data_IF_295162591201
#
_entry.id   IF_295162591201
#
_cell.length_a   1.000
_cell.length_b   1.000
_cell.length_c   1.000
_cell.angle_alpha   90.00
_cell.angle_beta   90.00
_cell.angle_gamma   90.00
#
_symmetry.space_group_name_H-M   'P 1'
#
loop_
_entity.id
_entity.type
_entity.pdbx_description
1 polymer ?
#
# COMPACT_ATOMS: atom_id res chain seq x y z
N UNK A 1 21.28 -47.44 25.04
CA UNK A 1 21.70 -48.53 24.29
C UNK A 1 22.78 -48.60 23.18
N UNK A 2 23.78 -49.65 23.91
CA UNK A 2 24.58 -49.16 22.17
C UNK A 2 23.93 -50.15 20.96
N UNK A 3 24.79 -49.57 19.96
CA UNK A 3 24.21 -50.36 18.77
C UNK A 3 24.46 -51.65 18.45
N UNK A 4 23.97 -52.75 17.44
CA UNK A 4 24.57 -53.83 17.30
C UNK A 4 26.41 -53.95 16.74
N UNK A 5 26.54 -52.40 15.90
CA UNK A 5 27.71 -51.80 15.31
C UNK A 5 28.89 -51.42 16.23
N UNK A 6 28.40 -51.15 17.35
CA UNK A 6 29.44 -50.94 18.42
C UNK A 6 30.10 -51.78 19.54
N UNK A 7 28.90 -52.77 19.43
CA UNK A 7 29.39 -54.04 20.06
C UNK A 7 30.69 -54.75 19.44
N UNK A 8 30.03 -55.01 17.93
CA UNK A 8 31.22 -55.45 17.10
C UNK A 8 32.22 -55.10 16.74
N UNK A 9 32.87 -53.74 17.07
CA UNK A 9 33.44 -53.02 16.72
C UNK A 9 34.45 -53.15 17.94
N UNK A 10 34.20 -53.63 19.14
CA UNK A 10 34.67 -52.85 20.66
C UNK A 10 35.31 -54.94 20.97
N UNK A 11 34.29 -55.82 20.41
CA UNK A 11 34.43 -57.15 20.04
C UNK A 11 36.05 -57.38 19.24
N UNK A 12 36.09 -57.26 18.28
CA UNK A 12 37.35 -56.80 17.15
C UNK A 12 38.18 -56.20 17.96
N UNK A 13 38.33 -55.41 19.04
CA UNK A 13 39.85 -54.98 19.83
C UNK A 13 40.30 -55.75 20.47
N UNK A 14 39.47 -56.78 20.90
CA UNK A 14 39.80 -57.62 22.24
C UNK A 14 41.12 -58.74 21.73
N UNK A 15 42.35 -58.51 22.35
CA UNK A 15 43.28 -59.28 22.22
C UNK A 15 43.02 -61.18 22.02
N UNK A 16 43.28 -61.80 21.11
CA UNK A 16 43.00 -63.21 21.27
C UNK A 16 44.20 -63.75 22.49
N UNK A 17 43.26 -64.75 23.11
CA UNK A 17 43.89 -65.08 24.65
C UNK A 17 45.10 -66.41 23.85
N UNK A 18 46.26 -66.57 23.83
CA UNK A 18 46.99 -67.53 23.60
C UNK A 18 47.00 -68.96 24.62
N UNK A 19 46.77 -70.12 24.23
CA UNK A 19 46.52 -71.03 24.80
C UNK A 19 47.55 -71.36 25.54
N UNK A 20 47.47 -71.95 26.96
CA UNK A 20 48.43 -72.63 28.01
C UNK A 20 49.37 -73.76 26.86
N UNK A 21 50.66 -73.56 27.12
CA UNK A 21 51.23 -74.47 26.58
C UNK A 21 52.07 -75.61 27.24
N UNK A 22 50.86 -76.44 27.80
CA UNK A 22 50.68 -77.76 28.29
C UNK A 22 48.96 -78.71 27.38
N UNK A 23 48.31 -77.41 27.31
CA UNK A 23 46.77 -78.32 26.67
C UNK A 23 46.84 -79.22 25.60
N UNK A 24 47.36 -79.01 25.10
CA UNK A 24 46.98 -80.06 23.76
C UNK A 24 47.83 -81.43 23.83
N UNK A 25 49.10 -81.36 24.88
CA UNK A 25 49.24 -82.50 25.72
C UNK A 25 48.67 -83.50 26.39
N UNK A 26 47.72 -82.84 27.17
CA UNK A 26 46.97 -83.27 28.29
C UNK A 26 45.64 -83.76 27.46
N UNK A 27 45.03 -83.49 26.16
CA UNK A 27 43.92 -83.74 25.28
C UNK A 27 44.43 -84.67 24.75
N UNK A 28 45.56 -84.78 24.10
CA UNK A 28 45.96 -86.24 23.34
C UNK A 28 46.34 -87.41 24.40
N UNK A 29 47.19 -86.81 25.80
CA UNK A 29 47.00 -88.73 26.74
C UNK A 29 45.24 -88.78 27.20
N UNK A 30 44.29 -87.52 27.24
CA UNK A 30 43.18 -88.58 27.54
C UNK A 30 42.09 -88.81 26.90
N UNK A 31 42.54 -89.03 25.56
CA UNK A 31 41.72 -89.44 24.73
C UNK A 31 42.01 -90.72 24.36
N UNK A 32 41.54 -92.21 25.18
CA UNK A 32 41.85 -93.15 24.48
C UNK A 32 40.10 -93.60 23.78
N UNK A 33 40.36 -93.59 22.10
CA UNK A 33 39.20 -94.02 21.14
C UNK A 33 39.38 -95.63 21.81
N UNK A 34 37.82 -96.04 21.69
CA UNK A 34 37.98 -97.49 22.10
C UNK A 34 37.98 -98.04 20.26
N UNK A 35 38.61 -98.85 20.24
CA UNK A 35 38.60 -99.91 19.13
C UNK A 35 37.40 -100.28 18.91
N UNK A 36 37.01 -100.13 17.86
CA UNK A 36 35.72 -100.47 17.48
C UNK A 36 35.96 -102.02 16.88
N UNK A 37 34.83 -102.97 17.98
CA UNK A 37 34.43 -104.26 17.94
C UNK A 37 33.49 -104.46 16.52
N UNK A 38 34.50 -104.95 15.91
CA UNK A 38 33.13 -104.99 14.24
C UNK A 38 32.20 -106.76 15.48
N UNK A 39 30.75 -105.67 15.47
CA UNK A 39 29.38 -106.57 15.75
C UNK A 39 28.58 -107.17 14.61
N UNK A 40 28.78 -108.70 14.87
CA UNK A 40 28.44 -109.17 13.54
C UNK A 40 26.69 -108.36 13.42
N UNK A 41 26.33 -108.51 12.22
CA UNK A 41 25.03 -107.74 11.96
C UNK A 41 23.49 -109.03 12.13
N UNK A 42 22.71 -108.01 12.92
CA UNK A 42 21.23 -108.31 13.07
C UNK A 42 20.71 -107.96 12.47
N UNK A 43 20.29 -108.12 11.03
CA UNK A 43 19.59 -107.56 10.13
C UNK A 43 18.42 -108.17 10.46
N UNK A 44 17.45 -106.49 10.81
CA UNK A 44 15.92 -106.11 10.78
C UNK A 44 16.25 -105.14 9.97
N UNK A 45 15.51 -105.62 8.85
CA UNK A 45 15.41 -105.61 7.57
C UNK A 45 14.56 -103.84 7.80
N UNK A 46 15.29 -102.87 8.05
CA UNK A 46 14.82 -101.26 8.22
C UNK A 46 15.74 -100.45 6.91
N UNK A 47 16.68 -101.21 6.23
CA UNK A 47 17.51 -100.46 5.24
C UNK A 47 17.15 -99.30 4.67
N UNK A 48 16.04 -99.44 4.14
CA UNK A 48 15.35 -98.44 3.19
C UNK A 48 15.03 -97.44 4.25
N UNK A 49 14.13 -97.35 5.29
CA UNK A 49 13.77 -96.23 6.28
C UNK A 49 15.02 -95.44 6.97
N UNK A 50 16.47 -96.20 7.10
CA UNK A 50 17.52 -95.67 7.72
C UNK A 50 18.06 -94.31 6.56
N UNK A 51 18.26 -95.19 5.31
CA UNK A 51 18.91 -94.35 4.26
C UNK A 51 18.00 -93.31 3.52
N UNK A 52 16.71 -93.40 4.07
CA UNK A 52 15.49 -91.85 3.36
C UNK A 52 15.12 -91.22 4.50
N UNK A 53 15.46 -91.45 6.08
CA UNK A 53 15.49 -90.63 6.99
C UNK A 53 15.76 -89.16 7.17
N UNK A 54 17.21 -88.91 6.45
CA UNK A 54 17.44 -88.07 6.56
C UNK A 54 16.84 -86.73 5.34
N UNK A 55 16.96 -87.57 4.37
CA UNK A 55 16.02 -87.30 3.38
C UNK A 55 14.40 -86.78 3.41
N UNK A 56 14.12 -87.50 4.36
CA UNK A 56 12.52 -87.17 4.75
C UNK A 56 12.53 -85.76 5.08
N UNK A 57 13.79 -85.80 6.66
CA UNK A 57 13.66 -84.79 7.71
C UNK A 57 14.19 -82.90 6.73
N UNK A 58 14.78 -83.18 5.90
CA UNK A 58 15.36 -81.93 4.86
C UNK A 58 13.40 -81.92 4.19
N UNK A 59 12.87 -82.67 3.76
CA UNK A 59 11.71 -82.62 2.87
C UNK A 59 10.23 -82.41 3.68
N UNK A 60 10.59 -82.54 5.20
CA UNK A 60 9.28 -81.88 6.15
C UNK A 60 10.16 -80.35 6.36
N UNK A 61 11.21 -79.83 6.46
CA UNK A 61 11.99 -78.61 7.01
C UNK A 61 11.74 -77.63 5.58
N UNK A 62 12.09 -78.14 4.26
CA UNK A 62 11.96 -77.46 3.66
C UNK A 62 10.36 -77.34 2.95
N UNK A 63 9.14 -77.97 3.37
CA UNK A 63 7.87 -78.07 3.51
C UNK A 63 7.48 -76.67 4.06
N UNK A 64 7.84 -76.95 5.80
CA UNK A 64 7.69 -75.71 6.67
C UNK A 64 8.00 -74.60 6.25
N UNK A 65 9.46 -74.35 5.36
CA UNK A 65 10.05 -73.56 5.17
C UNK A 65 9.46 -72.77 3.80
N UNK A 66 8.14 -73.53 3.03
CA UNK A 66 7.63 -73.43 1.94
C UNK A 66 6.25 -72.63 2.62
N UNK A 67 5.66 -73.48 3.46
CA UNK A 67 4.51 -72.60 4.11
C UNK A 67 4.13 -71.23 4.83
N UNK A 68 5.80 -71.15 5.56
CA UNK A 68 6.07 -69.82 5.80
C UNK A 68 6.27 -68.94 5.22
N UNK A 69 6.90 -69.22 4.21
CA UNK A 69 7.20 -68.06 2.76
C UNK A 69 5.64 -68.11 2.11
N UNK A 70 4.64 -68.65 1.92
CA UNK A 70 3.47 -68.90 1.41
C UNK A 70 2.78 -67.87 2.18
N UNK A 71 2.54 -68.07 3.64
CA UNK A 71 1.83 -67.00 4.72
C UNK A 71 2.49 -65.81 4.57
N UNK A 72 3.48 -65.94 4.21
CA UNK A 72 4.14 -64.42 4.57
C UNK A 72 3.96 -63.27 2.75
N UNK A 73 3.93 -64.35 1.68
CA UNK A 73 3.53 -63.68 0.80
C UNK A 73 2.56 -62.95 0.52
N UNK A 74 0.83 -64.30 1.62
CA UNK A 74 -0.34 -63.88 1.77
C UNK A 74 -0.59 -62.52 2.23
N UNK A 75 0.17 -62.56 3.67
CA UNK A 75 -0.35 -61.70 4.71
C UNK A 75 0.65 -60.22 3.52
N UNK A 76 1.53 -60.25 3.03
CA UNK A 76 2.33 -59.13 2.36
C UNK A 76 1.45 -58.71 1.44
N UNK A 77 0.47 -59.39 0.54
CA UNK A 77 -0.42 -58.81 -0.38
C UNK A 77 -1.37 -58.16 0.17
N UNK A 78 -1.99 -58.87 1.00
CA UNK A 78 -3.11 -58.02 2.29
C UNK A 78 -2.65 -57.01 2.53
N UNK A 79 -1.66 -56.94 3.47
CA UNK A 79 -1.49 -54.95 3.59
C UNK A 79 -1.07 -54.72 2.86
N UNK A 80 -0.17 -54.72 1.58
CA UNK A 80 -0.26 -54.17 0.25
C UNK A 80 -1.58 -53.47 -0.35
N UNK A 81 -2.44 -54.39 -0.21
CA UNK A 81 -3.79 -54.13 -1.12
C UNK A 81 -4.46 -53.16 -0.22
N UNK A 82 -4.48 -53.59 1.77
CA UNK A 82 -4.81 -52.79 2.36
C UNK A 82 -4.51 -51.26 2.53
N UNK A 83 -3.12 -51.11 2.27
CA UNK A 83 -2.67 -49.72 2.23
C UNK A 83 -2.91 -49.25 1.39
N UNK A 84 -2.97 -49.54 0.23
CA UNK A 84 -3.47 -49.15 -1.34
C UNK A 84 -4.69 -48.08 -1.27
N UNK A 85 -5.90 -49.36 -0.65
CA UNK A 85 -7.37 -48.71 -0.57
C UNK A 85 -7.28 -47.72 0.55
N UNK A 86 -6.35 -47.46 1.59
CA UNK A 86 -6.32 -46.50 2.28
C UNK A 86 -5.71 -45.26 1.44
N UNK A 87 -4.86 -45.31 1.03
CA UNK A 87 -4.18 -44.25 0.29
C UNK A 87 -5.30 -43.83 -0.83
N UNK A 88 -5.82 -44.35 -1.05
CA UNK A 88 -7.53 -44.01 -2.63
C UNK A 88 -7.78 -43.12 -1.42
N UNK A 89 -8.38 -43.56 -0.38
CA UNK A 89 -9.46 -43.50 1.33
C UNK A 89 -8.90 -41.49 0.95
N UNK A 90 -7.84 -41.51 1.30
CA UNK A 90 -6.80 -40.53 1.93
C UNK A 90 -6.79 -39.74 0.61
N UNK A 91 -6.63 -39.86 -0.81
CA UNK A 91 -6.72 -38.84 -1.89
C UNK A 91 -8.28 -38.50 -1.84
N UNK A 92 -9.37 -39.33 -1.83
CA UNK A 92 -10.60 -38.80 -1.72
C UNK A 92 -11.19 -38.11 -0.99
N UNK A 93 -10.83 -38.33 0.42
CA UNK A 93 -10.78 -37.26 1.38
C UNK A 93 -10.24 -36.15 1.00
N UNK A 94 -9.33 -36.12 1.05
CA UNK A 94 -8.54 -34.81 0.84
C UNK A 94 -9.40 -34.20 -0.42
N UNK A 95 -9.52 -34.57 -1.67
CA UNK A 95 -10.31 -33.80 -2.62
C UNK A 95 -11.76 -33.05 -2.31
N UNK A 96 -12.08 -33.96 -1.21
CA UNK A 96 -13.60 -33.30 -1.05
C UNK A 96 -13.15 -31.92 0.35
N UNK A 97 -12.42 -32.40 1.43
CA UNK A 97 -11.51 -30.92 1.94
C UNK A 97 -10.99 -30.01 1.54
N UNK A 98 -10.45 -29.93 0.13
CA UNK A 98 -10.31 -29.14 -0.80
C UNK A 98 -11.22 -28.19 -1.06
N UNK A 99 -12.24 -29.50 -1.91
CA UNK A 99 -14.02 -28.65 -2.52
C UNK A 99 -14.40 -28.32 -1.42
N UNK A 100 -14.12 -28.26 -0.11
CA UNK A 100 -15.46 -27.87 0.60
C UNK A 100 -14.75 -26.43 1.36
N UNK A 101 -13.73 -26.34 1.51
CA UNK A 101 -12.62 -25.56 1.44
C UNK A 101 -12.85 -24.23 0.48
N UNK A 102 -12.79 -24.41 -0.65
CA UNK A 102 -13.10 -23.71 -1.62
C UNK A 102 -14.78 -23.59 -2.19
N UNK A 103 -15.39 -24.55 -1.58
CA UNK A 103 -17.00 -23.51 -1.24
C UNK A 103 -17.04 -22.55 0.12
N UNK A 104 -16.33 -22.63 0.77
CA UNK A 104 -16.17 -22.09 2.09
C UNK A 104 -16.20 -20.49 1.69
N UNK A 105 -14.69 -20.72 1.11
CA UNK A 105 -14.14 -19.23 0.71
C UNK A 105 -15.06 -18.43 -0.58
N UNK A 106 -15.74 -19.44 -1.09
CA UNK A 106 -16.93 -18.62 -2.06
C UNK A 106 -17.94 -18.32 -1.14
N UNK A 107 -18.37 -19.09 -0.76
CA UNK A 107 -19.32 -18.32 -0.03
C UNK A 107 -18.84 -17.44 1.13
N UNK A 108 -17.43 -17.25 2.08
CA UNK A 108 -17.10 -16.10 2.61
C UNK A 108 -17.16 -14.61 1.92
N UNK A 109 -16.67 -14.37 0.30
CA UNK A 109 -16.32 -13.89 -0.30
C UNK A 109 -18.08 -13.05 -0.84
N UNK A 110 -18.19 -13.98 -1.07
CA UNK A 110 -20.26 -13.70 -1.29
C UNK A 110 -20.81 -12.78 -0.14
N UNK A 111 -20.59 -13.22 1.17
CA UNK A 111 -20.72 -12.58 2.25
C UNK A 111 -20.35 -11.04 2.28
N UNK A 112 -18.79 -11.18 1.80
CA UNK A 112 -18.50 -9.93 2.00
C UNK A 112 -19.13 -8.75 0.51
N UNK A 113 -19.00 -9.26 -0.32
CA UNK A 113 -19.92 -8.36 -1.21
C UNK A 113 -21.39 -8.38 -0.95
N UNK A 114 -22.02 -9.21 -0.36
CA UNK A 114 -23.13 -8.54 0.11
C UNK A 114 -23.49 -7.56 1.25
N UNK A 115 -22.58 -7.71 1.96
CA UNK A 115 -22.20 -6.31 3.16
C UNK A 115 -21.96 -5.29 2.17
N UNK A 116 -20.71 -5.30 1.40
CA UNK A 116 -20.85 -3.67 0.51
C UNK A 116 -21.82 -3.53 -0.55
N UNK A 117 -22.45 -4.22 -0.54
CA UNK A 117 -23.98 -4.20 -1.77
C UNK A 117 -25.19 -3.38 -0.34
N UNK A 118 -25.07 -3.64 0.94
CA UNK A 118 -25.94 -3.07 1.58
C UNK A 118 -24.87 -1.16 2.38
N UNK A 119 -24.09 -1.70 2.45
CA UNK A 119 -23.48 0.16 2.50
C UNK A 119 -24.01 0.55 1.10
N UNK A 120 -23.62 0.17 0.14
CA UNK A 120 -23.86 1.09 -0.88
C UNK A 120 -25.35 1.64 -1.19
N UNK A 121 -26.12 0.61 -1.00
CA UNK A 121 -27.64 1.37 -0.66
C UNK A 121 -28.33 1.84 0.28
N UNK A 122 -27.30 2.01 1.49
CA UNK A 122 -27.47 3.03 2.80
C UNK A 122 -27.08 4.43 2.20
N UNK A 123 -25.89 4.09 1.42
CA UNK A 123 -25.31 5.51 0.39
C UNK A 123 -26.31 6.49 -0.17
N UNK A 124 -26.50 5.44 -0.74
CA UNK A 124 -27.82 5.76 -2.32
C UNK A 124 -29.29 6.20 -1.47
N UNK A 125 -29.80 5.68 -0.47
CA UNK A 125 -30.61 6.63 0.79
C UNK A 125 -30.49 7.84 1.17
N UNK A 126 -29.49 8.12 1.75
CA UNK A 126 -28.84 9.48 2.09
C UNK A 126 -28.38 10.24 0.80
N UNK A 127 -28.04 9.95 0.01
CA UNK A 127 -27.51 10.86 -1.40
C UNK A 127 -29.11 11.39 -1.90
N UNK A 128 -30.09 10.27 -1.96
CA UNK A 128 -31.99 10.97 -1.58
C UNK A 128 -31.92 11.65 -1.22
N UNK A 129 -31.68 11.67 0.26
CA UNK A 129 -32.33 12.35 1.69
C UNK A 129 -31.21 13.87 1.43
N UNK A 130 -30.41 13.95 0.80
CA UNK A 130 -29.59 15.54 0.89
C UNK A 130 -30.33 16.05 -0.85
N UNK A 131 -30.28 15.52 -1.83
CA UNK A 131 -31.05 15.76 -3.21
C UNK A 131 -32.48 16.19 -2.47
N UNK A 132 -33.02 15.77 -1.70
CA UNK A 132 -34.52 16.30 -1.28
C UNK A 132 -34.02 17.86 -0.58
N UNK A 133 -33.22 17.42 0.42
CA UNK A 133 -33.16 18.63 1.39
C UNK A 133 -32.83 19.71 0.24
N UNK A 134 -31.75 19.55 -0.42
CA UNK A 134 -31.23 20.63 -1.85
C UNK A 134 -32.62 20.95 -2.63
N UNK A 135 -33.19 20.01 -2.95
CA UNK A 135 -34.42 20.73 -3.71
C UNK A 135 -35.43 21.33 -2.94
N UNK A 136 -35.74 21.21 -1.94
CA UNK A 136 -35.96 22.26 -0.46
C UNK A 136 -35.73 23.62 -0.31
N UNK A 137 -34.24 23.26 -0.17
CA UNK A 137 -33.42 25.01 -0.22
C UNK A 137 -33.65 25.67 -1.56
N UNK A 138 -33.50 25.09 -2.79
CA UNK A 138 -33.82 25.76 -4.09
C UNK A 138 -35.20 26.40 -4.16
N UNK A 139 -36.20 25.67 -3.62
CA UNK A 139 -38.04 25.93 -3.76
C UNK A 139 -37.80 27.25 -2.41
N UNK A 140 -37.39 27.12 -1.47
CA UNK A 140 -37.50 28.34 -0.52
C UNK A 140 -36.47 29.90 -1.26
N UNK A 141 -35.34 29.21 -1.57
CA UNK A 141 -35.16 30.70 -2.48
C UNK A 141 -35.54 30.91 -3.71
N UNK A 142 -36.09 29.95 -4.35
CA UNK A 142 -36.93 30.91 -5.35
C UNK A 142 -37.93 31.50 -4.66
N UNK A 143 -38.85 30.51 -3.82
CA UNK A 143 -39.86 31.74 -3.00
C UNK A 143 -39.57 33.51 -2.96
N UNK A 144 -38.28 33.05 -1.96
CA UNK A 144 -37.88 34.34 -1.44
C UNK A 144 -37.64 35.35 -2.70
N UNK A 145 -37.08 34.83 -3.89
CA UNK A 145 -36.67 35.52 -4.94
C UNK A 145 -38.10 36.36 -5.78
N UNK A 146 -38.89 35.07 -5.75
CA UNK A 146 -39.90 35.77 -5.40
C UNK A 146 -40.70 36.53 -5.13
N UNK A 147 -40.64 36.78 -3.97
CA UNK A 147 -41.23 37.65 -2.91
C UNK A 147 -40.82 39.39 -2.66
N UNK A 148 -39.33 39.27 -3.06
CA UNK A 148 -38.40 40.62 -3.32
C UNK A 148 -38.82 41.12 -5.02
N UNK A 149 -38.86 40.37 -5.49
CA UNK A 149 -39.06 40.85 -6.91
C UNK A 149 -40.34 41.53 -6.69
N UNK A 150 -41.56 40.61 -5.74
CA UNK A 150 -43.24 41.61 -5.84
C UNK A 150 -42.85 42.70 -4.79
N UNK A 151 -42.17 42.52 -3.46
CA UNK A 151 -41.71 43.87 -3.49
C UNK A 151 -41.19 45.31 -3.86
N UNK A 152 -40.04 44.79 -4.84
CA UNK A 152 -39.73 45.69 -5.68
C UNK A 152 -40.51 46.33 -6.61
N UNK A 153 -41.60 45.60 -7.29
CA UNK A 153 -42.63 45.93 -8.18
C UNK A 153 -43.85 46.72 -7.20
N UNK A 154 -43.82 46.36 -5.55
CA UNK A 154 -45.04 47.17 -5.05
C UNK A 154 -44.25 48.18 -4.66
N UNK A 155 -43.34 48.78 -4.38
CA UNK A 155 -42.17 49.77 -4.00
C UNK A 155 -43.25 51.11 -4.79
N UNK A 156 -43.72 52.03 -4.76
CA UNK A 156 -43.60 53.05 -5.24
C UNK A 156 -42.77 53.93 -5.70
N UNK A 157 -42.98 53.99 -6.90
CA UNK A 157 -41.59 54.52 -7.64
C UNK A 157 -41.27 55.36 -7.27
N UNK A 158 -40.39 55.72 -6.77
CA UNK A 158 -39.60 57.15 -6.08
C UNK A 158 -39.87 58.56 -7.64
N UNK A 159 -40.55 59.48 -6.54
CA UNK A 159 -40.36 60.70 -7.48
C UNK A 159 -39.21 60.90 -7.90
N UNK A 160 -38.86 61.40 -9.29
CA UNK A 160 -37.28 60.96 -9.76
C UNK A 160 -36.62 62.00 -9.42
N UNK A 161 -36.06 62.23 -7.94
CA UNK A 161 -34.84 62.49 -7.94
C UNK A 161 -33.68 61.87 -8.70
N UNK A 162 -33.32 62.98 -9.74
CA UNK A 162 -32.19 62.35 -10.59
C UNK A 162 -31.35 62.30 -10.22
N UNK A 163 -31.01 60.93 -9.54
CA UNK A 163 -29.37 61.10 -8.99
C UNK A 163 -28.60 60.22 -10.57
N UNK A 164 -28.20 61.65 -11.18
CA UNK A 164 -27.61 61.34 -13.05
C UNK A 164 -26.52 60.05 -12.40
N UNK A 165 -26.25 59.38 -13.60
CA UNK A 165 -25.41 58.26 -13.64
C UNK A 165 -24.01 58.03 -13.32
N UNK A 166 -23.87 59.75 -13.45
CA UNK A 166 -22.47 59.82 -12.76
C UNK A 166 -21.74 60.03 -10.85
N UNK A 167 -22.71 59.86 -10.11
CA UNK A 167 -23.21 59.85 -9.15
C UNK A 167 -23.09 57.91 -8.24
N UNK A 168 -23.51 57.26 -9.26
CA UNK A 168 -23.77 55.78 -8.91
C UNK A 168 -21.97 55.24 -8.98
N UNK A 169 -21.96 55.29 -10.35
CA UNK A 169 -20.30 55.12 -10.40
C UNK A 169 -18.95 56.08 -10.34
N UNK A 170 -19.45 57.64 -10.36
CA UNK A 170 -18.35 58.01 -10.26
C UNK A 170 -17.94 58.76 -9.04
N UNK A 171 -18.57 59.03 -8.10
CA UNK A 171 -18.45 58.80 -7.01
C UNK A 171 -16.97 58.03 -6.32
N UNK A 172 -15.91 58.32 -6.14
CA UNK A 172 -15.07 57.15 -5.93
C UNK A 172 -14.97 56.31 -3.93
N UNK A 173 -16.11 56.92 -3.24
CA UNK A 173 -17.11 56.87 -2.13
C UNK A 173 -18.11 55.81 -2.46
N UNK A 174 -18.92 55.64 -3.66
CA UNK A 174 -19.95 54.97 -3.74
C UNK A 174 -19.83 54.20 -3.16
N UNK A 175 -21.07 53.05 -2.86
CA UNK A 175 -21.31 52.06 -2.27
C UNK A 175 -20.58 50.54 -3.13
N UNK A 176 -20.38 50.56 -3.92
CA UNK A 176 -20.04 49.66 -4.59
C UNK A 176 -18.56 50.12 -5.39
N UNK A 177 -17.91 51.12 -5.31
CA UNK A 177 -16.62 51.58 -5.52
C UNK A 177 -15.92 50.88 -4.15
N UNK A 178 -16.79 50.96 -3.04
CA UNK A 178 -16.17 50.76 -1.53
C UNK A 178 -16.28 49.27 -1.73
N UNK A 179 -17.01 48.77 -2.00
CA UNK A 179 -17.22 47.04 -2.01
C UNK A 179 -16.34 46.37 -3.24
N UNK A 180 -15.78 47.17 -4.56
CA UNK A 180 -15.13 46.88 -4.82
C UNK A 180 -13.32 46.66 -4.62
N UNK A 181 -13.26 48.07 -4.24
CA UNK A 181 -11.44 48.46 -3.45
C UNK A 181 -11.49 46.80 -2.21
N UNK A 182 -12.82 46.79 -1.42
CA UNK A 182 -12.94 45.45 -0.52
C UNK A 182 -12.05 44.52 -0.78
N UNK A 183 -13.11 43.43 -2.09
CA UNK A 183 -13.27 42.87 -2.73
C UNK A 183 -11.54 42.37 -3.15
N UNK A 184 -11.15 43.78 -3.96
CA UNK A 184 -9.23 43.68 -4.51
C UNK A 184 -8.56 43.51 -3.26
N UNK A 185 -8.58 44.21 -2.23
CA UNK A 185 -7.94 44.05 -0.47
C UNK A 185 -7.64 42.18 -0.17
N UNK A 186 -8.93 41.82 -0.50
CA UNK A 186 -9.44 40.46 -0.10
C UNK A 186 -8.91 39.79 -1.05
N UNK A 187 -8.50 39.55 -2.16
CA UNK A 187 -8.02 39.10 -3.24
C UNK A 187 -6.55 39.25 -3.05
N UNK A 188 -5.99 40.26 -2.89
CA UNK A 188 -4.69 40.65 -2.53
C UNK A 188 -4.10 39.68 -1.16
N UNK A 189 -4.97 39.78 -0.29
CA UNK A 189 -4.53 38.48 0.92
C UNK A 189 -4.48 37.58 0.54
N UNK A 190 -5.29 37.14 -0.06
CA UNK A 190 -5.52 35.56 -0.65
C UNK A 190 -4.53 35.04 -1.23
N UNK A 191 -4.08 36.17 -2.43
CA UNK A 191 -2.54 35.95 -3.16
C UNK A 191 -1.40 35.78 -2.66
N UNK A 192 -1.24 36.96 -1.25
CA UNK A 192 0.36 36.34 -0.50
C UNK A 192 -0.43 35.11 0.61
N UNK A 193 -1.22 34.79 1.10
CA UNK A 193 -1.91 33.44 1.14
C UNK A 193 -1.45 31.83 0.62
N UNK A 194 -1.75 32.02 -0.65
CA UNK A 194 -1.17 30.85 -1.68
C UNK A 194 0.24 31.51 -1.87
N UNK A 195 1.14 32.60 -2.19
CA UNK A 195 2.20 33.00 -2.31
C UNK A 195 3.06 31.99 -0.81
N UNK A 196 2.97 32.28 0.34
CA UNK A 196 3.06 32.01 1.72
C UNK A 196 3.13 30.71 1.73
N UNK A 197 2.18 29.91 0.97
CA UNK A 197 2.06 28.51 0.70
C UNK A 197 3.12 27.83 -0.09
N UNK A 198 3.06 28.46 -1.28
CA UNK A 198 4.07 27.92 -2.37
C UNK A 198 5.59 28.32 -1.56
N UNK A 199 6.01 28.75 -0.71
CA UNK A 199 7.20 29.29 -0.10
C UNK A 199 6.86 28.05 0.52
N UNK A 200 6.52 27.28 1.76
CA UNK A 200 6.54 26.47 2.29
C UNK A 200 6.91 24.99 1.80
N UNK A 201 5.65 24.99 0.70
CA UNK A 201 5.76 23.43 -0.29
C UNK A 201 7.72 23.03 -0.69
N UNK A 202 7.84 24.60 -1.51
CA UNK A 202 9.34 24.93 -1.99
C UNK A 202 10.57 24.54 -0.76
N UNK A 203 9.97 25.25 0.34
CA UNK A 203 11.10 24.89 1.51
C UNK A 203 10.93 23.13 1.28
N UNK A 204 9.84 22.40 1.96
CA UNK A 204 10.00 21.50 2.19
C UNK A 204 10.96 20.35 1.01
N UNK A 205 11.06 20.44 0.12
CA UNK A 205 11.72 20.05 -0.70
C UNK A 205 13.14 20.48 -1.05
N UNK A 206 13.54 21.91 -0.50
CA UNK A 206 15.27 22.76 -0.42
C UNK A 206 15.76 22.48 0.73
N UNK A 207 15.43 21.51 1.37
CA UNK A 207 16.45 21.47 2.88
C UNK A 207 15.82 22.83 3.90
N UNK A 208 14.53 23.43 3.89
CA UNK A 208 14.45 24.47 4.86
C UNK A 208 14.97 25.45 4.21
N UNK A 209 15.07 25.94 3.03
CA UNK A 209 15.47 27.05 2.46
C UNK A 209 14.28 27.55 1.82
N UNK A 210 13.91 28.86 2.39
CA UNK A 210 12.82 29.57 1.50
C UNK A 210 13.84 29.60 -0.30
N UNK A 211 12.96 30.37 -0.98
CA UNK A 211 13.23 30.12 -2.69
C UNK A 211 13.80 31.61 -2.80
N UNK A 212 14.51 31.67 -3.76
CA UNK A 212 15.73 32.86 -4.08
C UNK A 212 14.98 33.35 -4.62
N UNK A 213 13.92 33.76 -5.42
CA UNK A 213 12.93 33.89 -6.09
C UNK A 213 11.68 33.28 -6.85
N UNK A 214 10.71 34.21 -7.06
CA UNK A 214 9.66 33.61 -7.49
C UNK A 214 9.42 32.45 -8.71
N UNK A 215 10.85 33.10 -9.46
CA UNK A 215 10.47 31.81 -11.01
C UNK A 215 10.98 30.48 -10.22
N UNK A 216 11.81 30.31 -9.29
CA UNK A 216 12.73 29.69 -8.53
C UNK A 216 11.46 28.38 -8.33
N UNK A 217 10.54 28.68 -7.50
CA UNK A 217 9.14 28.39 -6.97
C UNK A 217 8.45 28.12 -7.95
N UNK A 218 7.92 28.37 -9.71
CA UNK A 218 6.97 28.23 -10.46
C UNK A 218 6.07 27.23 -10.39
N UNK A 219 6.65 26.20 -9.88
CA UNK A 219 5.64 25.04 -10.23
C UNK A 219 4.66 24.84 -8.72
N UNK A 220 5.27 25.54 -7.54
CA UNK A 220 4.10 25.83 -6.53
C UNK A 220 3.08 26.58 -6.31
N UNK A 221 3.09 27.45 -7.52
CA UNK A 221 2.62 29.10 -7.65
C UNK A 221 1.37 29.02 -8.58
N UNK A 222 1.46 27.44 -9.50
CA UNK A 222 0.42 27.32 -10.34
C UNK A 222 0.43 28.32 -11.55
N UNK A 223 0.42 29.52 -11.66
CA UNK A 223 0.18 30.54 -12.21
C UNK A 223 0.69 32.04 -11.96
N UNK A 224 1.45 32.75 -12.78
CA UNK A 224 1.70 33.91 -12.44
C UNK A 224 0.56 35.03 -11.72
N UNK A 225 -0.04 34.76 -12.08
CA UNK A 225 -1.69 35.76 -11.88
C UNK A 225 -1.68 35.41 -10.27
N UNK A 226 -1.28 34.58 -9.39
CA UNK A 226 -0.70 34.68 -8.11
C UNK A 226 0.18 35.77 -7.34
N UNK A 227 1.04 36.66 -8.37
CA UNK A 227 1.74 37.08 -7.88
C UNK A 227 1.16 38.79 -8.35
N UNK A 228 -0.04 38.41 -8.88
CA UNK A 228 -0.62 40.13 -9.06
C UNK A 228 -1.41 40.80 -8.47
N UNK A 229 -1.55 41.74 -7.87
CA UNK A 229 -2.17 42.33 -7.29
C UNK A 229 -3.62 42.85 -8.35
N UNK A 230 -4.81 42.48 -7.79
CA UNK A 230 -6.17 43.02 -8.02
C UNK A 230 -5.96 44.28 -9.06
N UNK A 231 -5.52 45.06 -8.65
CA UNK A 231 -4.82 46.75 -8.61
C UNK A 231 -4.13 47.03 -9.52
N UNK A 232 -3.04 45.85 -9.73
CA UNK A 232 -1.66 46.16 -10.76
C UNK A 232 -2.31 45.82 -12.29
N UNK A 233 -2.92 46.52 -12.36
CA UNK A 233 -3.63 46.55 -13.81
C UNK A 233 -2.63 45.95 -15.15
N UNK A 234 -1.52 46.56 -15.12
CA UNK A 234 0.06 46.30 -16.02
C UNK A 234 0.24 45.10 -15.77
N UNK A 235 0.70 44.44 -14.21
CA UNK A 235 0.96 42.93 -14.31
C UNK A 235 0.15 42.16 -14.21
N UNK A 236 -0.91 42.27 -14.01
CA UNK A 236 -2.08 41.26 -14.33
C UNK A 236 -2.58 41.41 -15.96
N UNK A 237 -2.47 42.15 -16.61
CA UNK A 237 -2.55 42.24 -18.28
C UNK A 237 -1.22 41.58 -18.95
N UNK A 238 -0.08 41.82 -18.00
CA UNK A 238 1.55 41.08 -18.63
C UNK A 238 1.19 39.42 -18.06
N UNK A 239 0.53 38.77 -17.13
CA UNK A 239 0.44 37.75 -16.72
C UNK A 239 -1.00 37.23 -17.90
N UNK A 240 -1.78 37.59 -18.04
CA UNK A 240 -3.04 37.12 -19.07
C UNK A 240 -2.30 37.10 -20.23
N UNK A 241 -1.62 37.61 -20.82
CA UNK A 241 -1.00 37.61 -21.91
C UNK A 241 -0.21 36.54 -22.07
N UNK A 242 0.68 36.34 -20.99
CA UNK A 242 1.84 35.09 -20.84
C UNK A 242 0.67 33.76 -20.82
N UNK A 243 -0.14 33.74 -19.80
CA UNK A 243 -0.58 32.07 -19.71
C UNK A 243 -1.91 32.03 -19.76
N UNK A 244 -2.59 33.19 -20.48
CA UNK A 244 -4.22 32.82 -21.25
C UNK A 244 -4.34 31.95 -22.16
N UNK A 245 -3.25 31.97 -22.70
CA UNK A 245 -2.45 30.93 -23.81
C UNK A 245 -1.91 30.04 -23.35
N UNK A 246 -1.53 29.60 -21.89
CA UNK A 246 -0.86 28.60 -21.65
C UNK A 246 -1.72 26.88 -21.36
N UNK A 247 -1.68 26.56 -22.29
CA UNK A 247 -2.19 24.96 -22.05
C UNK A 247 -4.02 24.96 -22.88
N UNK A 248 -3.96 25.70 -24.00
CA UNK A 248 -5.76 25.67 -24.96
C UNK A 248 -4.56 24.89 -26.03
N UNK A 249 -5.17 24.29 -26.47
CA UNK A 249 -4.89 23.67 -27.90
C UNK A 249 -5.10 24.86 -29.49
N UNK A 250 -3.89 25.14 -29.63
CA UNK A 250 -4.17 25.98 -31.02
C UNK A 250 -4.13 25.55 -32.33
N UNK A 251 -5.32 25.55 -33.20
CA UNK A 251 -5.21 24.96 -34.39
C UNK A 251 -4.79 25.33 -35.02
N UNK A 252 -3.53 26.54 -35.35
CA UNK A 252 -2.96 27.10 -36.09
C UNK A 252 -1.61 27.16 -36.11
N UNK A 253 -0.70 26.71 -35.58
CA UNK A 253 0.27 26.44 -35.15
C UNK A 253 0.88 25.10 -34.36
N UNK A 254 1.22 24.42 -34.08
CA UNK A 254 1.93 23.34 -33.29
C UNK A 254 2.59 22.85 -32.41
N UNK A 255 2.39 24.33 -31.56
CA UNK A 255 3.52 24.72 -30.60
C UNK A 255 2.65 25.21 -29.34
N UNK A 256 2.27 24.04 -28.70
CA UNK A 256 1.96 24.31 -26.94
C UNK A 256 2.64 25.00 -26.45
N UNK A 257 2.37 26.24 -26.24
CA UNK A 257 3.00 27.21 -25.22
C UNK A 257 2.89 26.42 -23.77
N UNK A 258 3.77 25.70 -23.40
CA UNK A 258 4.02 25.20 -21.84
C UNK A 258 3.98 26.04 -21.17
N UNK A 259 3.58 25.83 -19.79
CA UNK A 259 3.46 26.65 -18.54
C UNK A 259 4.89 27.20 -18.46
N UNK A 260 6.05 26.39 -18.48
CA UNK A 260 6.94 26.48 -18.44
C UNK A 260 7.65 27.49 -19.21
N UNK A 261 7.65 27.66 -20.41
CA UNK A 261 7.56 28.74 -21.19
C UNK A 261 7.13 29.78 -21.47
N UNK A 262 5.45 30.49 -20.69
CA UNK A 262 5.42 31.18 -20.06
C UNK A 262 6.52 31.90 -18.93
N UNK A 263 6.59 30.89 -17.80
CA UNK A 263 7.88 31.21 -16.25
C UNK A 263 8.86 32.11 -17.22
N UNK A 264 9.23 31.15 -17.91
CA UNK A 264 10.73 31.63 -19.22
C UNK A 264 10.71 32.99 -18.98
N UNK A 265 9.39 33.85 -19.80
CA UNK A 265 9.29 35.07 -20.26
C UNK A 265 8.90 35.97 -19.27
N UNK A 266 8.04 35.18 -17.58
CA UNK A 266 8.14 36.13 -16.74
C UNK A 266 9.17 36.76 -15.64
N UNK A 267 9.22 37.79 -15.69
CA UNK A 267 10.30 38.95 -15.21
C UNK A 267 10.86 37.93 -13.56
N UNK A 268 12.06 38.21 -13.30
CA UNK A 268 12.51 37.17 -12.38
C UNK A 268 11.87 38.49 -11.33
N UNK A 269 11.34 37.63 -10.16
CA UNK A 269 10.61 38.52 -8.87
C UNK A 269 9.89 39.38 -9.74
N UNK A 270 9.05 39.48 -11.04
CA UNK A 270 8.08 40.00 -11.51
C UNK A 270 6.61 40.07 -10.35
N UNK A 271 5.56 40.91 -11.06
CA UNK A 271 4.49 41.07 -10.05
C UNK A 271 4.50 42.24 -9.38
N UNK A 272 3.41 42.30 -8.47
CA UNK A 272 2.99 43.19 -8.01
C UNK A 272 4.01 43.31 -6.07
N UNK A 273 4.01 41.95 -6.32
CA UNK A 273 4.85 41.35 -4.92
C UNK A 273 6.04 41.72 -4.93
N UNK A 274 6.54 42.14 -3.73
CA UNK A 274 7.74 41.89 -3.54
C UNK A 274 8.50 40.86 -2.29
N UNK A 275 9.22 39.98 -2.60
CA UNK A 275 10.07 39.17 -2.04
C UNK A 275 10.82 40.04 -1.31
N UNK A 276 10.70 39.58 -0.23
CA UNK A 276 11.84 39.69 1.44
C UNK A 276 12.41 38.51 2.09
N UNK A 277 11.75 37.92 2.07
CA UNK A 277 12.44 35.97 2.44
C UNK A 277 13.18 35.09 2.12
N UNK A 278 13.84 35.85 0.62
CA UNK A 278 14.88 35.44 -0.29
C UNK A 278 16.04 34.41 0.61
N UNK A 279 16.08 33.26 0.08
CA UNK A 279 16.77 32.46 0.89
C UNK A 279 17.36 32.16 2.46
N UNK A 280 15.91 32.78 2.58
CA UNK A 280 15.73 32.74 4.36
C UNK A 280 15.65 30.82 4.66
N UNK A 281 16.66 30.53 5.65
CA UNK A 281 16.12 29.33 6.62
C UNK A 281 15.07 28.99 7.05
N UNK A 282 14.33 28.02 7.31
CA UNK A 282 12.91 28.04 8.94
C UNK A 282 14.02 27.84 9.99
N UNK A 283 14.86 27.67 10.25
CA UNK A 283 15.74 27.57 11.18
C UNK A 283 16.25 29.20 11.71
N UNK A 284 16.07 29.64 10.97
CA UNK A 284 16.79 31.18 11.10
C UNK A 284 16.21 31.76 12.45
N UNK A 285 16.78 32.60 13.03
CA UNK A 285 16.46 32.90 14.52
C UNK A 285 15.12 34.05 14.11
N UNK A 286 14.30 33.99 14.53
CA UNK A 286 13.13 34.72 14.48
C UNK A 286 12.45 34.55 12.83
N UNK A 287 12.57 33.87 12.48
CA UNK A 287 12.22 33.26 10.56
C UNK A 287 10.19 33.53 11.11
N UNK A 288 9.76 33.08 12.53
CA UNK A 288 8.34 33.15 12.14
C UNK A 288 7.61 34.71 11.86
N UNK A 289 8.16 35.29 12.56
CA UNK A 289 7.96 36.93 12.27
C UNK A 289 9.21 37.59 11.29
N UNK A 290 9.16 36.77 10.77
CA UNK A 290 10.10 37.65 9.23
C UNK A 290 9.39 37.83 8.41
N UNK A 291 9.16 39.06 7.30
CA UNK A 291 7.94 39.27 6.35
C UNK A 291 8.97 38.58 5.33
N UNK A 292 8.41 37.69 4.36
CA UNK A 292 8.33 36.65 3.70
C UNK A 292 8.50 37.46 1.73
N UNK A 293 6.83 38.09 1.89
CA UNK A 293 6.65 38.60 0.75
C UNK A 293 5.46 39.75 1.42
N UNK A 294 5.65 40.91 0.68
CA UNK A 294 5.00 41.92 0.29
C UNK A 294 4.30 42.33 -0.35
N UNK A 295 3.28 42.92 -0.39
CA UNK A 295 2.65 44.00 -1.56
C UNK A 295 2.68 45.18 -1.87
N UNK A 296 2.97 45.46 -3.12
CA UNK A 296 3.69 46.96 -3.34
C UNK A 296 2.51 47.88 -3.31
N UNK A 297 1.58 48.16 -3.67
CA UNK A 297 0.22 48.38 -3.69
C UNK A 297 -0.39 48.38 -2.37
N UNK A 298 -0.94 47.70 -1.94
CA UNK A 298 -1.95 47.30 -0.68
C UNK A 298 -1.08 47.57 0.93
N UNK A 299 0.40 47.10 0.40
CA UNK A 299 1.19 46.80 1.68
C UNK A 299 1.15 45.72 2.58
N UNK A 300 0.04 44.93 1.98
CA UNK A 300 -0.44 43.93 3.03
C UNK A 300 0.83 42.89 2.76
N UNK A 301 1.16 41.61 3.81
CA UNK A 301 2.63 41.06 3.79
C UNK A 301 2.33 40.07 4.68
N UNK A 302 3.08 38.81 4.08
CA UNK A 302 2.98 37.44 4.73
C UNK A 302 4.25 37.13 5.71
N UNK A 303 4.23 36.37 6.31
CA UNK A 303 5.34 35.77 7.52
C UNK A 303 5.87 34.70 7.56
N UNK A 304 6.79 34.32 8.34
CA UNK A 304 7.40 33.35 7.96
C UNK A 304 6.83 31.99 8.52
N UNK A 305 6.05 32.63 9.13
CA UNK A 305 4.88 31.75 9.83
C UNK A 305 3.68 30.75 8.91
N UNK A 306 3.54 31.63 8.13
CA UNK A 306 2.35 31.59 6.68
C UNK A 306 1.02 32.67 7.25
N UNK A 307 1.16 33.46 8.53
CA UNK A 307 0.19 34.38 8.52
C UNK A 307 0.57 35.77 7.89
N UNK A 308 -0.57 35.97 7.59
CA UNK A 308 -0.75 37.44 6.58
C UNK A 308 -1.50 38.19 6.84
N UNK A 309 -0.85 39.65 7.34
CA UNK A 309 -1.72 40.76 7.84
C UNK A 309 -1.80 41.61 6.60
N UNK A 310 -3.04 42.62 7.12
CA UNK A 310 -3.50 43.50 6.00
C UNK A 310 -3.07 45.01 7.36
N UNK A 311 -1.97 45.36 5.45
CA UNK A 311 -1.26 47.47 6.04
C UNK A 311 -2.81 47.66 6.40
N UNK A 312 -2.63 48.85 7.32
CA UNK A 312 -3.98 49.59 7.29
C UNK A 312 -4.00 50.15 6.29
N UNK A 313 -5.42 50.49 5.90
CA UNK A 313 -5.33 51.39 4.78
C UNK A 313 -4.75 52.58 4.62
N UNK A 314 -4.02 53.31 3.48
CA UNK A 314 -3.28 55.03 3.70
C UNK A 314 -4.53 55.38 2.98
N UNK A 315 -5.50 56.13 3.97
CA UNK A 315 -6.15 57.19 3.27
C UNK A 315 -5.28 58.35 2.10
N UNK A 316 -5.92 57.87 1.34
CA UNK A 316 -5.34 59.14 0.04
C UNK A 316 -5.73 60.51 0.61
N UNK A 317 -4.08 60.93 0.80
CA UNK A 317 -3.81 62.45 1.25
C UNK A 317 -2.93 62.48 2.11
N UNK A 318 -2.00 61.48 2.53
CA UNK A 318 -1.38 62.01 3.35
C UNK A 318 -0.02 61.52 3.19
N UNK A 319 0.85 62.57 3.40
CA UNK A 319 2.69 62.74 2.58
C UNK A 319 3.12 61.19 3.24
#
# INVERSE_FOLDING_TARGET
>A
MKTEAEIEEILRQAPEPAPPPQLAGELKRTIQLPRSVNGTGVGLDLSIWRRWLPALGYAVLILGCVVVLAVQVQTGGELRQRNEELRQELVLANETADANAAAAQRAAADRIALLQLREDAAEVDRLEEKLDALNAAIARLSAEAAKLQAQLSAAPEPEPEIIAPHDFFGDANSAFNQARTKASSIACVNNLKQIGLAFRIWAQDNDGRFPPNFNSMSNELAVAKTLCCPEDKANVERALALFHSAGLPSEEEGYYRSIAAAWAQWPINGGSYEMLGANLHEDSPGIVNKIIARCRIHGHYGLGDGSVHQAPQRREGQP
#
